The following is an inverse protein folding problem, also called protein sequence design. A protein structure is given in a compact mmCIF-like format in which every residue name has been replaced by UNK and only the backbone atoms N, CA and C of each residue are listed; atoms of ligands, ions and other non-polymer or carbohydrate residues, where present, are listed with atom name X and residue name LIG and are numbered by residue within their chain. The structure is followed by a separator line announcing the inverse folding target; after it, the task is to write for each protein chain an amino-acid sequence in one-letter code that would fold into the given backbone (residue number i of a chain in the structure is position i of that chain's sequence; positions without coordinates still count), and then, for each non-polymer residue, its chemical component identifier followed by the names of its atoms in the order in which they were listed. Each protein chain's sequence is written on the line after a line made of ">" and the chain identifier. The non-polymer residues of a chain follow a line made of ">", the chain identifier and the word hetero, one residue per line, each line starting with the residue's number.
data_IF_050238383216
#
_entry.id   IF_050238383216
#
_cell.length_a   1.000
_cell.length_b   1.000
_cell.length_c   1.000
_cell.angle_alpha   90.00
_cell.angle_beta   90.00
_cell.angle_gamma   90.00
#
_symmetry.space_group_name_H-M   'P 1'
#
loop_
_entity.id
_entity.type
_entity.pdbx_description
1 polymer ?
#
# COMPACT_ATOMS: atom_id res chain seq x y z
N UNK A 1 27.96 -17.51 51.99
CA UNK A 1 27.39 -16.31 51.45
C UNK A 1 27.01 -16.53 49.96
N UNK A 2 25.87 -17.32 49.72
CA UNK A 2 25.35 -17.35 48.46
C UNK A 2 25.10 -16.05 47.41
N UNK A 3 25.99 -15.84 46.44
CA UNK A 3 25.58 -14.52 45.38
C UNK A 3 24.12 -15.06 44.84
N UNK A 4 23.14 -13.87 44.69
CA UNK A 4 22.23 -14.10 43.92
C UNK A 4 22.80 -14.29 42.56
N UNK A 5 22.04 -15.09 41.99
CA UNK A 5 22.28 -15.23 40.40
C UNK A 5 20.64 -14.18 40.12
N UNK A 6 21.38 -13.26 39.31
CA UNK A 6 20.10 -12.39 38.50
C UNK A 6 21.11 -12.24 37.28
N UNK A 7 20.56 -12.96 36.19
CA UNK A 7 20.91 -12.35 34.80
C UNK A 7 20.16 -12.82 34.11
N UNK A 8 18.62 -13.38 34.62
CA UNK A 8 17.54 -13.51 33.27
C UNK A 8 16.69 -12.07 32.93
N UNK A 9 16.55 -11.22 34.26
CA UNK A 9 15.71 -9.79 34.62
C UNK A 9 16.38 -9.13 33.60
N UNK A 10 17.38 -8.93 33.38
CA UNK A 10 18.15 -7.83 33.01
C UNK A 10 17.94 -7.55 31.47
N UNK A 11 18.06 -8.75 30.93
CA UNK A 11 18.26 -9.29 29.32
C UNK A 11 16.91 -8.74 29.14
N UNK A 12 15.95 -9.26 29.86
CA UNK A 12 14.07 -8.98 29.49
C UNK A 12 14.27 -7.18 29.61
N UNK A 13 14.63 -7.07 30.23
CA UNK A 13 14.67 -5.49 30.36
C UNK A 13 15.01 -4.46 29.85
N UNK A 14 16.47 -4.86 29.03
CA UNK A 14 17.38 -4.83 28.28
C UNK A 14 16.20 -4.23 26.53
N UNK A 15 15.79 -5.51 26.50
CA UNK A 15 15.07 -5.98 25.06
C UNK A 15 13.52 -4.93 25.13
N UNK A 16 12.65 -5.13 26.04
CA UNK A 16 12.11 -4.41 25.98
C UNK A 16 11.78 -3.18 26.44
N UNK A 17 12.75 -2.46 26.69
CA UNK A 17 13.53 -0.83 27.03
C UNK A 17 13.52 -0.97 25.33
N UNK A 18 14.25 -1.39 25.09
CA UNK A 18 15.18 -1.65 23.15
C UNK A 18 13.51 -1.26 22.41
N UNK A 19 12.49 -2.05 22.14
CA UNK A 19 11.33 -2.10 21.67
C UNK A 19 10.39 -0.48 22.17
N UNK A 20 10.91 -0.23 23.00
CA UNK A 20 9.90 1.15 23.35
C UNK A 20 10.84 2.35 22.71
N UNK A 21 11.99 2.22 22.61
CA UNK A 21 12.98 3.01 22.23
C UNK A 21 12.88 2.94 21.07
N UNK A 22 12.68 2.20 20.19
CA UNK A 22 12.14 2.00 18.67
C UNK A 22 10.75 2.15 18.46
N UNK A 23 10.21 2.58 19.00
CA UNK A 23 8.52 2.57 19.17
C UNK A 23 7.94 1.70 18.87
N UNK A 24 8.50 0.19 18.76
CA UNK A 24 7.62 -1.10 18.50
C UNK A 24 6.30 -1.57 19.53
N UNK A 25 6.56 -1.15 20.70
CA UNK A 25 5.44 -1.34 21.68
C UNK A 25 4.52 -0.22 21.28
N UNK A 26 4.57 0.57 21.02
CA UNK A 26 3.59 1.84 20.75
C UNK A 26 2.89 1.08 19.09
N UNK A 27 3.48 1.02 18.21
CA UNK A 27 3.25 0.48 17.00
C UNK A 27 2.28 -0.84 17.42
N UNK A 28 2.79 -1.94 18.08
CA UNK A 28 1.82 -3.00 18.42
C UNK A 28 0.70 -2.67 19.30
N UNK A 29 0.73 -1.55 19.90
CA UNK A 29 -0.70 -1.02 20.80
C UNK A 29 -1.47 -0.30 19.77
N UNK A 30 -1.14 0.07 18.94
CA UNK A 30 -1.94 0.65 17.51
C UNK A 30 -2.70 -0.33 16.95
N UNK A 31 -1.85 -1.64 16.27
CA UNK A 31 -2.41 -2.75 15.61
C UNK A 31 -3.83 -3.24 16.95
N UNK A 32 -3.26 -3.46 18.27
CA UNK A 32 -4.73 -3.96 19.30
C UNK A 32 -5.69 -4.04 18.75
N UNK A 33 -6.48 -3.03 18.02
CA UNK A 33 -7.58 -3.09 17.61
C UNK A 33 -7.85 -3.97 16.38
N UNK A 34 -7.12 -4.40 15.29
CA UNK A 34 -7.32 -4.79 14.42
C UNK A 34 -7.11 -6.55 13.62
N UNK A 35 -6.86 -7.10 15.23
CA UNK A 35 -7.16 -8.89 15.38
C UNK A 35 -6.36 -9.51 15.98
N UNK A 36 -6.13 -10.81 16.09
CA UNK A 36 -5.51 -11.38 17.34
C UNK A 36 -4.21 -11.05 16.94
N UNK A 37 -3.48 -11.41 18.65
CA UNK A 37 -1.92 -11.48 18.95
C UNK A 37 -1.23 -11.58 17.94
N UNK A 38 -1.32 -12.63 17.07
CA UNK A 38 -0.35 -13.43 16.03
C UNK A 38 -0.16 -12.53 14.63
N UNK A 39 -1.61 -12.31 14.37
CA UNK A 39 -1.25 -11.09 12.89
C UNK A 39 -1.43 -9.54 13.26
N UNK A 40 -1.50 -9.35 14.24
CA UNK A 40 -0.59 -8.49 15.01
C UNK A 40 1.04 -8.24 14.96
N UNK A 41 1.61 -9.15 15.32
CA UNK A 41 2.69 -9.37 14.95
C UNK A 41 3.05 -9.31 14.00
N UNK A 42 2.31 -10.41 12.98
CA UNK A 42 2.77 -10.53 11.55
C UNK A 42 2.20 -9.35 10.69
N UNK A 43 1.00 -8.81 11.12
CA UNK A 43 1.28 -7.24 10.47
C UNK A 43 2.08 -6.14 10.64
N UNK A 44 2.71 -6.36 11.84
CA UNK A 44 3.88 -5.26 12.53
C UNK A 44 5.00 -5.42 11.63
N UNK A 45 5.06 -6.89 11.45
CA UNK A 45 6.73 -7.52 10.85
C UNK A 45 6.85 -6.54 9.12
N UNK A 46 5.43 -7.23 8.87
CA UNK A 46 5.27 -6.95 7.52
C UNK A 46 5.45 -4.86 7.22
N UNK A 47 5.03 -4.41 8.21
CA UNK A 47 5.02 -2.61 8.00
C UNK A 47 5.87 -2.09 8.22
N UNK A 48 7.00 -3.27 9.13
CA UNK A 48 8.54 -2.65 9.59
C UNK A 48 9.29 -3.09 8.30
N UNK A 49 8.84 -4.18 7.65
CA UNK A 49 9.54 -4.84 6.41
C UNK A 49 9.17 -3.60 5.38
N UNK A 50 8.69 -3.17 4.93
CA UNK A 50 7.82 -2.25 3.88
C UNK A 50 8.18 -0.96 4.47
N UNK A 51 7.98 -0.54 5.36
CA UNK A 51 9.48 0.67 6.06
C UNK A 51 10.80 0.67 5.77
N UNK A 52 11.05 -0.08 6.10
CA UNK A 52 12.76 -0.34 5.52
C UNK A 52 12.87 -0.24 4.02
N UNK A 53 12.02 -1.10 3.50
CA UNK A 53 11.57 -1.05 1.87
C UNK A 53 12.22 0.34 1.08
N UNK A 54 10.76 1.24 1.82
CA UNK A 54 10.56 2.40 1.59
C UNK A 54 11.86 3.73 1.79
N UNK A 55 12.77 2.97 2.57
CA UNK A 55 13.71 4.06 2.96
C UNK A 55 14.68 3.80 1.47
N UNK A 56 14.88 5.27 0.77
CA UNK A 56 16.05 5.20 0.01
C UNK A 56 16.98 5.90 0.17
N UNK A 57 17.79 5.96 -1.09
CA UNK A 57 19.24 6.60 -0.56
C UNK A 57 19.39 8.06 -0.62
N UNK A 58 17.66 8.36 -1.27
CA UNK A 58 17.83 9.90 -1.01
C UNK A 58 17.30 10.51 0.00
N UNK A 59 16.11 9.82 0.79
CA UNK A 59 15.51 10.06 1.86
C UNK A 59 16.87 10.25 3.20
N UNK A 60 17.92 8.90 2.91
CA UNK A 60 18.22 8.86 4.05
C UNK A 60 20.08 10.41 3.92
N UNK A 61 19.75 10.33 2.64
CA UNK A 61 21.02 12.05 2.30
C UNK A 61 20.28 13.16 2.77
N UNK A 62 18.99 13.04 3.05
CA UNK A 62 18.20 14.32 3.40
C UNK A 62 18.31 14.32 4.86
N UNK A 63 17.87 13.18 5.53
CA UNK A 63 18.18 13.15 6.93
C UNK A 63 19.59 13.10 7.32
N UNK A 64 20.66 12.92 6.98
CA UNK A 64 21.71 13.20 7.23
C UNK A 64 22.18 14.12 7.15
N UNK A 65 21.65 15.49 6.55
CA UNK A 65 22.49 16.73 5.46
C UNK A 65 21.47 17.39 7.01
N UNK A 66 20.38 17.32 7.31
CA UNK A 66 19.12 17.84 8.28
C UNK A 66 20.20 17.39 9.45
N UNK A 67 20.67 16.17 10.22
CA UNK A 67 21.67 16.04 11.15
C UNK A 67 22.91 16.86 11.10
N UNK A 68 23.59 16.75 10.36
CA UNK A 68 24.59 17.65 9.76
C UNK A 68 24.42 19.04 10.29
N UNK A 69 23.07 19.52 9.93
CA UNK A 69 23.05 20.70 10.27
C UNK A 69 22.29 21.16 11.77
N UNK A 70 22.01 20.20 12.50
CA UNK A 70 21.27 20.43 13.36
C UNK A 70 20.08 21.09 13.51
N UNK A 71 19.17 20.31 12.16
CA UNK A 71 18.15 20.83 11.95
C UNK A 71 17.15 19.96 11.87
N UNK A 72 16.50 19.72 13.28
CA UNK A 72 15.60 18.63 13.55
C UNK A 72 14.60 18.61 13.34
N UNK A 73 14.27 20.25 13.57
CA UNK A 73 12.82 20.70 13.21
C UNK A 73 12.09 20.28 12.16
N UNK A 74 12.86 20.16 10.64
CA UNK A 74 12.51 19.75 9.52
C UNK A 74 12.46 18.17 9.60
N UNK A 75 12.61 17.30 10.59
CA UNK A 75 12.37 15.78 10.84
C UNK A 75 10.84 15.45 10.53
N UNK A 76 9.47 16.29 10.88
CA UNK A 76 8.23 16.01 10.89
C UNK A 76 7.96 16.57 9.57
N UNK A 77 8.95 17.19 8.38
CA UNK A 77 8.22 17.89 7.22
C UNK A 77 9.22 16.99 6.30
N UNK A 78 10.04 15.70 6.84
CA UNK A 78 10.65 14.31 5.86
C UNK A 78 9.87 13.61 6.52
N UNK A 79 9.36 13.10 7.04
CA UNK A 79 8.29 12.11 7.76
C UNK A 79 6.85 12.18 6.96
N UNK A 80 6.29 13.27 6.65
CA UNK A 80 5.30 13.82 5.90
C UNK A 80 6.09 13.76 4.12
N UNK A 81 6.62 13.30 3.94
CA UNK A 81 6.84 12.63 2.54
C UNK A 81 5.98 11.96 2.04
N UNK A 82 4.85 13.11 1.45
CA UNK A 82 3.72 12.34 0.32
C UNK A 82 4.16 11.14 -0.22
N UNK A 83 3.73 9.81 0.24
CA UNK A 83 3.49 9.04 -1.10
C UNK A 83 3.77 9.50 -1.92
N UNK A 84 5.12 9.44 -2.75
CA UNK A 84 5.74 10.22 -3.79
C UNK A 84 4.37 9.99 -4.91
N UNK A 85 3.62 10.86 -5.49
CA UNK A 85 2.78 11.36 -6.57
C UNK A 85 3.31 11.13 -7.72
N UNK A 86 5.02 11.68 -7.89
CA UNK A 86 5.34 11.23 -8.91
C UNK A 86 5.55 10.13 -9.47
N UNK A 87 5.21 10.07 -10.62
CA UNK A 87 5.51 8.80 -11.61
C UNK A 87 7.24 8.25 -11.54
N UNK A 88 7.18 6.99 -11.19
CA UNK A 88 8.31 6.45 -11.08
C UNK A 88 9.37 6.74 -12.00
N UNK A 89 10.41 6.86 -12.13
CA UNK A 89 11.75 7.26 -12.99
C UNK A 89 11.96 5.93 -13.70
N UNK A 90 11.44 4.81 -13.43
CA UNK A 90 11.99 3.91 -14.75
C UNK A 90 10.46 3.34 -15.22
N UNK A 91 9.38 4.22 -15.11
CA UNK A 91 7.83 4.42 -15.62
C UNK A 91 8.82 4.36 -17.41
N UNK A 92 8.20 3.33 -18.37
CA UNK A 92 7.33 2.27 -18.37
C UNK A 92 8.37 1.18 -18.06
N UNK A 93 9.20 0.89 -18.06
CA UNK A 93 10.16 -0.68 -18.13
C UNK A 93 9.94 -0.88 -17.25
N UNK A 94 9.51 -1.04 -15.99
CA UNK A 94 8.87 -2.31 -14.32
C UNK A 94 7.51 -2.31 -13.95
N UNK A 95 7.28 -1.07 -14.94
CA UNK A 95 5.64 -1.20 -14.97
C UNK A 95 4.85 -2.43 -15.69
N UNK A 96 4.01 -3.60 -14.97
CA UNK A 96 3.43 -4.38 -15.45
C UNK A 96 2.89 -4.19 -16.96
N UNK A 97 2.52 -5.11 -17.71
CA UNK A 97 1.90 -5.26 -18.55
C UNK A 97 0.40 -4.66 -18.26
N UNK A 98 -0.53 -3.65 -18.92
CA UNK A 98 -1.82 -3.90 -18.28
C UNK A 98 -2.17 -4.91 -18.71
N UNK A 99 -3.33 -5.58 -17.90
CA UNK A 99 -3.90 -7.02 -18.35
C UNK A 99 -5.21 -6.69 -19.47
N UNK A 100 -5.92 -5.38 -19.76
CA UNK A 100 -7.09 -5.36 -20.30
C UNK A 100 -6.82 -3.66 -21.28
N UNK A 101 -7.17 -4.24 -22.45
CA UNK A 101 -7.54 -2.88 -23.22
C UNK A 101 -8.57 -2.32 -23.79
N UNK A 102 -8.15 -1.07 -24.78
CA UNK A 102 -9.67 -0.20 -25.19
C UNK A 102 -10.61 -1.10 -25.99
N UNK A 103 -11.87 -0.96 -25.43
CA UNK A 103 -12.35 -2.25 -25.84
C UNK A 103 -13.26 -3.24 -25.15
N UNK A 104 -12.48 -3.70 -24.19
CA UNK A 104 -12.67 -4.79 -23.14
C UNK A 104 -14.12 -4.84 -22.48
N UNK A 105 -14.74 -5.79 -22.07
CA UNK A 105 -15.71 -5.69 -21.21
C UNK A 105 -15.26 -5.97 -20.29
N UNK A 106 -15.37 -5.63 -19.15
CA UNK A 106 -15.38 -5.78 -17.93
C UNK A 106 -16.27 -5.26 -16.71
N UNK A 107 -16.49 -6.45 -15.70
CA UNK A 107 -17.24 -6.27 -14.48
C UNK A 107 -16.18 -6.06 -13.47
N UNK A 108 -16.88 -5.39 -12.14
CA UNK A 108 -16.01 -4.82 -10.92
C UNK A 108 -16.52 -6.92 -10.10
N UNK A 109 -15.81 -7.39 -9.50
CA UNK A 109 -15.17 -8.40 -8.49
C UNK A 109 -16.49 -8.41 -7.23
N UNK A 110 -16.47 -7.11 -6.59
CA UNK A 110 -17.19 -7.06 -5.76
C UNK A 110 -18.56 -6.69 -6.11
N UNK A 111 -19.01 -6.60 -7.21
CA UNK A 111 -20.65 -6.11 -7.96
C UNK A 111 -20.74 -7.43 -9.14
N UNK A 112 -21.71 -8.06 -8.93
CA UNK A 112 -22.68 -8.76 -9.80
C UNK A 112 -23.30 -8.05 -11.06
N UNK A 113 -23.47 -6.70 -10.51
CA UNK A 113 -24.42 -6.07 -11.33
C UNK A 113 -23.81 -4.76 -12.58
N UNK A 114 -22.41 -4.63 -11.87
CA UNK A 114 -21.86 -3.22 -12.96
C UNK A 114 -21.01 -3.74 -13.53
N UNK A 115 -21.43 -3.27 -14.89
CA UNK A 115 -19.87 -3.78 -16.09
C UNK A 115 -20.27 -2.32 -16.95
N UNK A 116 -18.85 -2.22 -17.55
CA UNK A 116 -18.71 -1.46 -18.36
C UNK A 116 -17.86 -1.67 -19.92
N UNK A 117 -17.48 -0.87 -20.43
CA UNK A 117 -16.21 -1.47 -22.11
C UNK A 117 -14.86 -0.06 -21.52
N UNK A 118 -13.74 -0.62 -21.43
CA UNK A 118 -12.88 0.33 -21.36
C UNK A 118 -12.64 1.39 -22.30
N UNK A 119 -12.44 2.33 -22.10
CA UNK A 119 -12.02 3.65 -22.74
C UNK A 119 -11.41 4.41 -22.37
N UNK A 120 -10.30 3.85 -21.60
CA UNK A 120 -9.00 4.73 -21.28
C UNK A 120 -8.20 3.87 -19.78
N UNK A 121 -7.07 4.18 -20.10
CA UNK A 121 -6.27 3.75 -18.74
C UNK A 121 -5.26 4.51 -18.23
N UNK A 122 -4.56 4.31 -17.34
CA UNK A 122 -3.55 5.21 -17.07
C UNK A 122 -2.68 4.72 -15.80
N UNK A 123 -2.04 5.08 -15.21
CA UNK A 123 -0.77 4.64 -14.66
C UNK A 123 -1.02 5.39 -13.17
N UNK A 124 -1.11 4.85 -11.93
CA UNK A 124 -1.65 5.49 -10.93
C UNK A 124 -1.37 5.16 -9.26
N UNK A 125 -0.74 5.72 -8.37
CA UNK A 125 -0.58 5.24 -7.19
C UNK A 125 -1.89 4.61 -6.51
N UNK A 126 -1.90 3.40 -6.10
CA UNK A 126 -3.03 2.87 -5.50
C UNK A 126 -3.16 3.15 -4.00
N UNK A 127 -3.74 3.37 -3.20
CA UNK A 127 -3.21 3.53 -2.04
C UNK A 127 -3.72 2.69 -1.34
N UNK A 128 -4.83 1.54 -1.38
CA UNK A 128 -5.31 0.41 -0.99
C UNK A 128 -4.35 -0.52 -1.30
N UNK A 129 -3.27 -0.55 -2.12
CA UNK A 129 -2.01 -1.45 -2.26
C UNK A 129 -0.69 -0.56 -1.74
N UNK A 130 -0.76 0.33 -1.62
CA UNK A 130 0.69 0.91 -1.47
C UNK A 130 1.60 0.72 -2.46
N UNK A 131 0.89 0.95 -3.75
CA UNK A 131 1.76 0.90 -4.72
C UNK A 131 1.28 1.05 -6.30
N UNK A 132 2.30 1.58 -7.50
CA UNK A 132 1.73 2.11 -8.83
C UNK A 132 0.97 0.86 -9.23
N UNK A 133 0.02 0.94 -9.71
CA UNK A 133 -0.83 -0.45 -10.62
C UNK A 133 -1.49 0.56 -11.87
N UNK A 134 -2.43 0.17 -12.58
CA UNK A 134 -3.02 0.84 -13.81
C UNK A 134 -4.51 0.73 -13.31
N UNK A 135 -4.80 1.90 -13.47
CA UNK A 135 -6.19 2.28 -13.11
C UNK A 135 -7.55 1.98 -14.93
N UNK A 136 -8.06 1.80 -14.84
CA UNK A 136 -9.11 1.93 -16.02
C UNK A 136 -10.58 2.95 -15.94
N UNK A 137 -10.52 3.45 -16.97
CA UNK A 137 -11.77 4.45 -16.84
C UNK A 137 -12.74 3.51 -17.87
N UNK A 138 -13.87 3.27 -17.28
CA UNK A 138 -14.86 2.09 -17.58
C UNK A 138 -15.94 3.09 -18.27
N UNK A 139 -16.47 3.22 -19.55
CA UNK A 139 -17.86 3.37 -19.66
C UNK A 139 -19.15 2.41 -19.40
N UNK A 140 -19.78 2.33 -18.49
CA UNK A 140 -20.88 1.53 -17.98
C UNK A 140 -21.95 1.39 -18.90
N UNK A 141 -22.35 0.17 -18.97
CA UNK A 141 -23.27 0.04 -19.53
C UNK A 141 -24.50 0.50 -19.33
N UNK A 142 -25.76 0.56 -20.19
CA UNK A 142 -27.06 1.17 -19.49
C UNK A 142 -27.97 0.11 -18.19
N UNK A 143 -27.48 -0.62 -18.43
CA UNK A 143 -28.04 -1.74 -17.65
C UNK A 143 -27.01 -1.89 -16.30
N UNK A 144 -26.32 -1.20 -15.92
CA UNK A 144 -25.54 -1.25 -14.72
C UNK A 144 -26.55 -0.17 -13.85
N UNK A 145 -26.54 -0.88 -12.59
CA UNK A 145 -27.09 0.28 -11.56
C UNK A 145 -26.90 1.56 -11.10
N UNK A 146 -25.09 1.77 -11.48
CA UNK A 146 -24.78 2.52 -11.51
C UNK A 146 -24.63 3.53 -12.15
N UNK A 147 -24.85 3.20 -13.64
CA UNK A 147 -25.32 4.04 -14.79
C UNK A 147 -26.75 5.05 -14.58
N UNK A 148 -27.50 5.05 -13.57
CA UNK A 148 -28.03 5.73 -13.01
C UNK A 148 -28.04 7.25 -12.34
N UNK A 149 -26.61 7.14 -12.10
CA UNK A 149 -25.98 8.71 -11.35
C UNK A 149 -24.48 9.26 -12.32
N UNK A 150 -24.03 7.94 -13.09
CA UNK A 150 -22.55 8.28 -13.99
C UNK A 150 -22.75 7.32 -14.73
N UNK A 151 -22.06 8.48 -15.84
CA UNK A 151 -21.73 7.55 -17.31
C UNK A 151 -20.35 6.68 -17.77
N UNK A 152 -19.72 6.61 -16.53
CA UNK A 152 -18.09 6.53 -16.31
C UNK A 152 -17.82 6.27 -15.31
N UNK A 153 -16.89 5.43 -14.99
CA UNK A 153 -16.39 5.56 -13.61
C UNK A 153 -15.02 4.92 -13.82
N UNK A 154 -14.07 5.01 -12.78
CA UNK A 154 -12.70 4.10 -12.27
C UNK A 154 -12.48 3.11 -11.52
N UNK A 155 -11.82 1.95 -12.25
CA UNK A 155 -11.75 1.03 -11.30
C UNK A 155 -10.43 0.85 -11.37
N UNK A 156 -9.28 0.27 -10.69
CA UNK A 156 -8.07 -0.85 -10.37
C UNK A 156 -8.09 -1.90 -10.95
N UNK A 157 -7.27 -2.29 -11.34
CA UNK A 157 -6.78 -3.43 -12.24
C UNK A 157 -6.91 -5.04 -11.88
N UNK A 158 -6.61 -4.70 -10.47
CA UNK A 158 -7.26 -5.95 -9.25
C UNK A 158 -8.73 -6.17 -9.06
N UNK A 159 -9.55 -4.94 -8.84
CA UNK A 159 -10.68 -5.09 -8.90
C UNK A 159 -12.07 -5.37 -10.32
N UNK A 160 -11.61 -5.72 -11.42
CA UNK A 160 -11.53 -5.64 -12.23
C UNK A 160 -11.28 -7.35 -13.25
N UNK A 161 -12.74 -8.13 -13.76
CA UNK A 161 -12.51 -9.03 -14.59
C UNK A 161 -13.02 -8.88 -16.25
N UNK A 162 -12.72 -9.91 -16.89
CA UNK A 162 -13.29 -9.73 -17.89
C UNK A 162 -15.03 -10.34 -17.97
N UNK A 163 -15.69 -9.35 -18.41
CA UNK A 163 -17.42 -10.01 -18.39
C UNK A 163 -17.01 -11.35 -19.37
N UNK A 164 -17.35 -12.13 -18.65
CA UNK A 164 -17.43 -13.35 -19.44
C UNK A 164 -18.50 -13.07 -20.84
N UNK A 165 -17.91 -13.65 -22.21
CA UNK A 165 -19.05 -13.59 -23.08
C UNK A 165 -19.53 -15.28 -23.68
N UNK A 166 -20.61 -15.58 -23.80
CA UNK A 166 -20.64 -16.66 -24.78
C UNK A 166 -20.56 -17.18 -25.88
N UNK A 167 -20.16 -18.17 -25.77
CA UNK A 167 -19.81 -18.85 -27.02
C UNK A 167 -19.81 -18.34 -28.35
N UNK A 168 -19.01 -17.78 -29.43
CA UNK A 168 -19.52 -17.31 -30.39
C UNK A 168 -19.69 -18.63 -31.51
N UNK A 169 -21.04 -18.34 -31.54
CA UNK A 169 -21.44 -19.18 -32.48
C UNK A 169 -21.38 -18.52 -34.24
N UNK A 170 -20.28 -19.54 -34.97
CA UNK A 170 -20.11 -18.96 -36.02
C UNK A 170 -21.36 -19.29 -36.89
#
# INVERSE_FOLDING_TARGET
>A
MLKPVCYKTDEHRSYLQALDDFGITQLLAKLSDYGEQQEQETLAAVLISHLTQSINAELIANYLSAIAKNRQDLFPELTNQKLSVDLPDDFPDTAKTPRFLYGDRLRWLSSDTDWGIVIGRFYSFAPHLCCWSWCYLIWLSKDSLSAAWTSADIAWEEDLEPLEGEPVYD
#
